data_IF_939217732204
#
_entry.id   IF_939217732204
#
_cell.length_a   1.000
_cell.length_b   1.000
_cell.length_c   1.000
_cell.angle_alpha   90.00
_cell.angle_beta   90.00
_cell.angle_gamma   90.00
#
_symmetry.space_group_name_H-M   'P 1'
#
loop_
_entity.id
_entity.type
_entity.pdbx_description
1 polymer ?
#
# COMPACT_ATOMS: atom_id res chain seq x y z
N UNK A 1 -5.72 -12.59 -9.01
CA UNK A 1 -5.09 -11.67 -7.91
C UNK A 1 -3.99 -10.63 -8.71
N UNK A 2 -4.04 -9.54 -8.85
CA UNK A 2 -2.45 -8.80 -9.34
C UNK A 2 -2.21 -7.76 -8.25
N UNK A 3 -0.94 -7.34 -8.20
CA UNK A 3 -0.17 -6.79 -7.45
C UNK A 3 0.62 -5.86 -8.24
N UNK A 4 1.23 -4.25 -8.02
CA UNK A 4 2.40 -3.28 -8.20
C UNK A 4 3.10 -3.83 -6.67
N UNK A 5 4.11 -3.54 -6.91
CA UNK A 5 5.25 -3.21 -5.71
C UNK A 5 6.10 -2.40 -5.71
N UNK A 6 6.02 -1.86 -4.53
CA UNK A 6 6.74 -0.35 -5.20
C UNK A 6 8.20 -0.83 -3.74
N UNK A 7 9.36 -0.99 -3.96
CA UNK A 7 10.49 -0.20 -2.93
C UNK A 7 10.52 1.14 -2.26
N UNK A 8 10.04 1.05 -1.04
CA UNK A 8 10.18 2.41 -0.39
C UNK A 8 10.83 2.86 1.10
N UNK A 9 11.70 3.72 1.02
CA UNK A 9 12.04 4.32 1.94
C UNK A 9 11.06 5.04 3.11
N UNK A 10 9.86 4.95 2.73
CA UNK A 10 9.16 5.16 3.54
C UNK A 10 7.72 5.37 3.00
N UNK A 11 6.36 5.01 3.53
CA UNK A 11 5.22 5.11 3.26
C UNK A 11 3.99 5.50 4.14
N UNK A 12 2.82 6.19 3.81
CA UNK A 12 1.75 6.25 4.81
C UNK A 12 0.33 6.53 4.28
N UNK A 13 -0.86 6.26 4.47
CA UNK A 13 -2.05 6.00 4.21
C UNK A 13 -2.77 6.99 5.29
N UNK A 14 -3.24 7.68 4.54
CA UNK A 14 -4.32 9.49 5.77
C UNK A 14 -5.48 8.91 4.74
N UNK A 15 -6.69 8.85 5.81
CA UNK A 15 -7.96 8.98 5.25
C UNK A 15 -8.39 10.48 6.56
N UNK A 16 -9.20 11.50 5.89
CA UNK A 16 -9.37 12.64 6.20
C UNK A 16 -8.50 13.74 7.04
N UNK A 17 -7.26 13.47 6.67
CA UNK A 17 -6.07 14.62 7.72
C UNK A 17 -5.38 13.32 8.38
N UNK A 18 -5.89 12.15 8.67
CA UNK A 18 -5.23 11.18 9.71
C UNK A 18 -4.46 10.18 9.11
N UNK A 19 -3.72 10.19 9.34
CA UNK A 19 -2.41 9.23 9.21
C UNK A 19 -3.35 7.61 9.87
N UNK A 20 -3.48 6.85 9.42
CA UNK A 20 -4.14 5.75 9.86
C UNK A 20 -3.23 4.41 9.52
N UNK A 21 -1.86 4.66 8.82
CA UNK A 21 -1.22 3.41 8.98
C UNK A 21 0.32 4.26 8.35
N UNK A 22 1.68 3.75 8.84
CA UNK A 22 3.08 3.84 8.42
C UNK A 22 3.73 3.05 8.27
N UNK A 23 4.40 3.31 7.54
CA UNK A 23 5.89 1.92 7.57
C UNK A 23 7.32 2.60 7.07
N UNK A 24 8.34 2.00 7.68
CA UNK A 24 9.73 2.69 7.07
C UNK A 24 10.05 2.38 5.82
N UNK A 25 11.30 1.97 6.13
CA UNK A 25 11.99 1.22 4.70
C UNK A 25 11.45 0.42 4.17
N UNK A 26 10.70 -0.37 3.07
CA UNK A 26 10.22 -1.63 2.76
C UNK A 26 9.31 -1.29 1.39
N UNK A 27 8.61 -2.02 1.53
CA UNK A 27 7.73 -2.18 0.32
C UNK A 27 6.48 -2.13 0.43
N UNK A 28 5.42 -1.15 -0.71
CA UNK A 28 4.38 -0.68 -0.69
C UNK A 28 3.60 -1.78 -1.60
N UNK A 29 2.30 -2.29 -1.59
CA UNK A 29 2.13 -3.17 -2.47
C UNK A 29 0.26 -2.77 -2.72
N UNK A 30 0.00 -2.06 -4.09
CA UNK A 30 -1.11 -1.93 -4.31
C UNK A 30 -1.97 -3.78 -4.86
N UNK A 31 -2.80 -3.76 -4.28
CA UNK A 31 -3.47 -5.71 -4.35
C UNK A 31 -4.50 -4.72 -5.62
N UNK A 32 -4.60 -5.31 -6.50
CA UNK A 32 -5.86 -5.30 -7.13
C UNK A 32 -6.22 -7.01 -7.52
N UNK A 33 -7.74 -7.26 -6.79
CA UNK A 33 -8.61 -8.62 -6.86
C UNK A 33 -9.63 -8.31 -8.05
N UNK A 34 -10.17 -9.20 -8.84
CA UNK A 34 -10.82 -9.54 -9.56
C UNK A 34 -12.05 -10.43 -9.06
N UNK A 35 -13.17 -10.93 -9.93
CA UNK A 35 -14.07 -11.70 -9.27
C UNK A 35 -13.62 -13.53 -9.00
N UNK A 36 -13.01 -13.72 -10.20
CA UNK A 36 -12.56 -15.06 -10.01
C UNK A 36 -11.22 -15.63 -9.35
N UNK A 37 -10.37 -14.55 -8.81
CA UNK A 37 -9.23 -14.32 -8.01
C UNK A 37 -9.22 -14.43 -6.18
#
# INVERSE_FOLDING_TARGET
>A
MRAVVQRVTSASVEVGGDVVGAIGRGMVVLVGVTHDD
#
